data_IF_974676181214
#
_entry.id   IF_974676181214
#
_cell.length_a   1.000
_cell.length_b   1.000
_cell.length_c   1.000
_cell.angle_alpha   90.00
_cell.angle_beta   90.00
_cell.angle_gamma   90.00
#
_symmetry.space_group_name_H-M   'P 1'
#
loop_
_entity.id
_entity.type
_entity.pdbx_description
1 polymer ?
#
# COMPACT_ATOMS: atom_id res chain seq x y z
N UNK A 1 20.34 -78.84 41.33
CA UNK A 1 20.99 -78.12 40.45
C UNK A 1 19.57 -76.99 40.05
N UNK A 2 19.59 -75.98 40.50
CA UNK A 2 18.49 -75.45 39.74
C UNK A 2 19.17 -74.05 38.46
N UNK A 3 19.04 -74.02 37.44
CA UNK A 3 19.23 -73.35 36.39
C UNK A 3 19.10 -72.15 36.44
N UNK A 4 19.53 -71.07 36.25
CA UNK A 4 19.24 -69.63 36.72
C UNK A 4 18.87 -69.21 34.79
N UNK A 5 17.93 -68.72 33.91
CA UNK A 5 18.06 -68.35 33.03
C UNK A 5 17.87 -67.04 33.08
N UNK A 6 18.94 -66.40 32.36
CA UNK A 6 19.12 -64.89 32.11
C UNK A 6 18.02 -64.02 31.82
N UNK A 7 17.30 -63.40 32.80
CA UNK A 7 16.29 -62.70 31.88
C UNK A 7 17.18 -61.37 30.92
N UNK A 8 17.12 -61.23 29.70
CA UNK A 8 17.51 -59.97 29.00
C UNK A 8 16.70 -58.89 28.97
N UNK A 9 16.68 -57.81 29.50
CA UNK A 9 15.93 -56.35 29.79
C UNK A 9 16.14 -55.88 28.14
N UNK A 10 15.07 -55.86 27.43
CA UNK A 10 15.96 -54.86 26.25
C UNK A 10 14.86 -53.60 26.24
N UNK A 11 15.58 -52.59 26.77
CA UNK A 11 15.14 -50.94 26.89
C UNK A 11 15.18 -50.50 25.31
N UNK A 12 13.64 -50.78 25.17
CA UNK A 12 13.37 -49.87 23.92
C UNK A 12 13.47 -48.17 24.02
N UNK A 13 14.52 -47.65 23.90
CA UNK A 13 14.58 -46.18 24.07
C UNK A 13 13.58 -45.13 22.74
N UNK A 14 12.36 -45.36 23.70
CA UNK A 14 11.31 -44.50 22.37
C UNK A 14 11.93 -43.02 22.31
N UNK A 15 12.83 -42.76 20.93
CA UNK A 15 13.18 -41.47 20.52
C UNK A 15 11.87 -40.96 20.38
N UNK A 16 11.35 -39.76 21.28
CA UNK A 16 10.28 -38.99 20.95
C UNK A 16 11.06 -37.49 19.73
N UNK A 17 10.44 -37.89 18.52
CA UNK A 17 10.67 -36.82 17.73
C UNK A 17 9.63 -35.83 18.39
N UNK A 18 10.10 -34.45 19.13
CA UNK A 18 9.71 -33.34 19.12
C UNK A 18 9.71 -32.79 17.82
N UNK A 19 8.72 -32.18 16.45
CA UNK A 19 9.21 -31.17 15.92
C UNK A 19 9.94 -30.22 16.64
N UNK A 20 11.08 -30.01 15.97
CA UNK A 20 11.36 -28.54 16.03
C UNK A 20 10.37 -27.74 14.69
N UNK A 21 10.04 -26.43 15.25
CA UNK A 21 9.06 -25.36 15.17
C UNK A 21 10.57 -24.64 14.56
N UNK A 22 10.38 -24.75 12.85
CA UNK A 22 11.72 -23.44 12.91
C UNK A 22 10.30 -22.42 13.28
N UNK A 23 10.91 -21.52 14.09
CA UNK A 23 10.67 -19.77 14.28
C UNK A 23 11.42 -19.40 13.14
N UNK A 24 10.51 -19.16 11.89
CA UNK A 24 10.71 -18.24 11.09
C UNK A 24 10.86 -16.74 12.02
N UNK A 25 12.16 -16.68 12.17
CA UNK A 25 12.82 -15.52 12.13
C UNK A 25 12.52 -14.38 10.90
N UNK A 26 11.99 -13.65 11.63
CA UNK A 26 11.56 -12.16 10.50
C UNK A 26 12.52 -11.31 9.95
N UNK A 27 12.90 -11.00 8.76
CA UNK A 27 13.78 -10.03 8.18
C UNK A 27 14.17 -9.48 9.28
N UNK A 28 15.38 -8.83 9.59
CA UNK A 28 15.95 -8.32 10.57
C UNK A 28 15.76 -6.98 10.38
N UNK A 29 15.01 -6.33 9.21
CA UNK A 29 14.68 -5.37 8.98
C UNK A 29 12.63 -5.38 8.81
N UNK A 30 12.07 -6.33 9.43
CA UNK A 30 10.92 -5.87 9.42
C UNK A 30 10.27 -5.16 10.21
N UNK A 31 9.45 -3.96 9.99
CA UNK A 31 8.91 -2.86 11.28
C UNK A 31 8.15 -3.52 12.15
N UNK A 32 7.45 -4.83 11.94
CA UNK A 32 6.33 -5.37 12.79
C UNK A 32 5.44 -4.39 12.56
N UNK A 33 4.60 -4.05 11.34
CA UNK A 33 4.08 -2.88 10.88
C UNK A 33 3.10 -2.70 9.60
N UNK A 34 2.13 -2.47 10.04
CA UNK A 34 0.77 -2.14 9.06
C UNK A 34 0.39 -0.80 8.28
N UNK A 35 0.51 -0.84 7.57
CA UNK A 35 -0.51 1.08 7.26
C UNK A 35 -1.85 0.00 6.23
N UNK A 36 -2.79 1.35 6.39
CA UNK A 36 -4.12 1.03 5.92
C UNK A 36 -4.57 2.26 5.43
N UNK A 37 -4.33 1.91 4.11
CA UNK A 37 -5.07 3.07 2.41
C UNK A 37 -6.24 2.81 2.18
N UNK A 38 -6.92 4.07 2.42
CA UNK A 38 -8.59 4.31 2.02
C UNK A 38 -8.19 5.22 1.24
N UNK A 39 -8.67 4.79 -0.38
CA UNK A 39 -8.93 5.04 -2.06
C UNK A 39 -9.93 5.82 -1.77
N UNK A 40 -10.09 6.42 -2.97
CA UNK A 40 -11.95 7.36 -3.47
C UNK A 40 -12.33 8.16 -2.68
N UNK A 41 -11.21 9.12 -2.10
CA UNK A 41 -11.71 10.36 -1.10
C UNK A 41 -12.16 11.50 -2.04
N UNK A 42 -13.85 11.77 -1.81
CA UNK A 42 -14.07 12.79 -2.82
C UNK A 42 -15.47 13.43 -1.52
N UNK A 43 -16.00 14.68 -2.33
CA UNK A 43 -17.22 15.36 -1.05
C UNK A 43 -18.38 15.06 -1.98
N UNK A 44 -18.87 13.82 -3.10
CA UNK A 44 -19.78 14.33 -3.84
C UNK A 44 -20.48 13.06 -3.09
N UNK A 45 -19.58 12.01 -3.07
CA UNK A 45 -20.06 10.72 -2.95
C UNK A 45 -19.73 9.99 -1.55
N UNK A 46 -20.41 9.54 -1.03
CA UNK A 46 -20.43 8.27 0.15
C UNK A 46 -19.33 9.39 1.28
N UNK A 47 -19.77 10.55 1.28
CA UNK A 47 -18.52 11.36 1.81
C UNK A 47 -19.24 11.49 3.64
N UNK A 48 -20.39 10.89 4.17
CA UNK A 48 -20.52 10.51 5.25
C UNK A 48 -19.71 9.48 5.82
N UNK A 49 -20.02 8.30 5.13
CA UNK A 49 -19.32 6.85 5.10
C UNK A 49 -17.85 7.10 4.80
N UNK A 50 -17.34 7.63 4.38
CA UNK A 50 -15.48 7.99 4.26
C UNK A 50 -15.49 9.07 5.89
N UNK A 51 -16.24 10.18 6.49
CA UNK A 51 -15.67 10.35 7.54
C UNK A 51 -15.90 9.74 8.66
N UNK A 52 -17.10 8.62 8.55
CA UNK A 52 -16.81 7.55 9.60
C UNK A 52 -15.51 6.41 9.46
N UNK A 53 -15.22 6.08 8.53
CA UNK A 53 -13.97 5.26 8.52
C UNK A 53 -12.88 5.82 9.33
N UNK A 54 -12.69 7.21 8.91
CA UNK A 54 -11.66 8.26 9.43
C UNK A 54 -11.32 8.49 10.27
N UNK A 55 -12.86 8.71 11.27
CA UNK A 55 -13.31 8.52 12.62
C UNK A 55 -12.45 7.53 13.37
N UNK A 56 -13.18 6.55 12.82
CA UNK A 56 -13.19 4.90 13.25
C UNK A 56 -11.77 4.94 13.53
N UNK A 57 -10.88 4.89 12.32
CA UNK A 57 -9.41 5.12 12.48
C UNK A 57 -8.68 6.05 13.70
N UNK A 58 -9.44 7.05 13.60
CA UNK A 58 -9.20 8.14 14.81
C UNK A 58 -9.51 8.03 16.46
N UNK A 59 -10.52 6.93 16.48
CA UNK A 59 -10.55 6.71 17.95
C UNK A 59 -10.34 5.39 18.33
N UNK A 60 -9.75 4.39 16.91
CA UNK A 60 -9.02 3.68 17.75
C UNK A 60 -7.67 3.93 17.43
N UNK A 61 -7.18 5.39 17.62
CA UNK A 61 -5.69 5.69 17.75
C UNK A 61 -5.01 5.00 16.57
N UNK A 62 -5.42 4.61 15.57
CA UNK A 62 -4.38 3.88 14.33
C UNK A 62 -4.49 4.78 13.39
N UNK A 63 -3.01 4.99 12.38
CA UNK A 63 -2.78 5.65 11.57
C UNK A 63 -3.63 5.24 10.33
N UNK A 64 -4.19 6.31 9.11
CA UNK A 64 -4.58 5.82 8.24
C UNK A 64 -3.80 7.02 6.98
N UNK A 65 -3.80 6.23 5.92
CA UNK A 65 -3.27 7.18 4.59
C UNK A 65 -4.57 7.23 3.82
N UNK A 66 -4.95 8.77 3.00
CA UNK A 66 -6.05 8.59 2.41
C UNK A 66 -5.58 8.61 1.27
N UNK A 67 -6.34 8.27 0.01
CA UNK A 67 -6.46 8.68 -1.60
C UNK A 67 -7.73 9.46 -1.70
N UNK A 68 -6.63 10.79 -2.24
CA UNK A 68 -7.81 12.04 -2.60
C UNK A 68 -8.28 11.87 -4.20
N UNK A 69 -8.73 12.42 -4.50
CA UNK A 69 -9.42 12.79 -5.44
C UNK A 69 -9.73 14.10 -6.27
N UNK A 70 -8.46 14.79 -6.86
CA UNK A 70 -8.37 16.20 -6.86
C UNK A 70 -9.63 16.61 -7.25
N UNK A 71 -10.37 16.75 -8.02
CA UNK A 71 -11.51 17.27 -8.95
C UNK A 71 -12.83 17.48 -7.99
N UNK A 72 -13.23 16.15 -7.51
CA UNK A 72 -14.06 15.88 -6.54
C UNK A 72 -13.62 15.91 -4.92
N UNK A 73 -12.84 16.99 -4.77
CA UNK A 73 -12.83 17.41 -3.13
C UNK A 73 -12.80 19.30 -2.49
N UNK A 74 -13.34 19.73 -1.67
CA UNK A 74 -13.34 20.87 -1.34
C UNK A 74 -14.55 21.59 -1.46
N UNK A 75 -15.62 21.01 -2.01
CA UNK A 75 -17.01 21.85 -2.35
C UNK A 75 -17.91 21.53 -0.82
N UNK A 76 -17.38 20.54 -0.19
CA UNK A 76 -18.42 19.96 1.02
C UNK A 76 -17.53 20.32 2.36
N UNK A 77 -17.90 21.38 3.06
CA UNK A 77 -17.11 22.17 4.34
C UNK A 77 -17.38 20.91 5.24
N UNK A 78 -17.83 20.08 5.21
CA UNK A 78 -18.46 19.10 6.64
C UNK A 78 -16.84 17.82 6.51
N UNK A 79 -17.22 17.02 5.33
CA UNK A 79 -15.75 16.49 5.44
C UNK A 79 -14.26 17.14 4.89
N UNK A 80 -14.17 18.28 4.64
CA UNK A 80 -12.89 18.96 3.82
C UNK A 80 -12.70 19.07 5.99
N UNK A 81 -13.57 19.87 6.83
CA UNK A 81 -13.08 20.22 7.72
C UNK A 81 -13.21 19.01 8.72
N UNK A 82 -13.79 17.98 8.73
CA UNK A 82 -13.59 16.79 9.63
C UNK A 82 -11.93 16.28 9.24
N UNK A 83 -11.48 16.11 8.23
CA UNK A 83 -9.96 15.83 7.17
C UNK A 83 -8.94 16.96 7.68
N UNK A 84 -9.28 18.09 7.43
CA UNK A 84 -8.67 19.02 8.52
C UNK A 84 -8.06 19.26 9.67
N UNK A 85 -9.50 19.05 10.46
CA UNK A 85 -9.36 18.58 12.33
C UNK A 85 -8.50 17.43 12.73
N UNK A 86 -7.70 16.53 11.85
CA UNK A 86 -7.28 15.51 12.26
C UNK A 86 -5.94 15.56 11.50
N UNK A 87 -5.54 16.23 10.82
CA UNK A 87 -4.30 16.82 9.93
C UNK A 87 -2.87 17.21 11.18
N UNK A 88 -1.70 16.81 10.76
CA UNK A 88 -0.85 16.62 11.85
C UNK A 88 -1.07 16.68 13.37
N UNK A 89 -2.28 15.50 13.56
CA UNK A 89 -2.33 14.82 15.12
C UNK A 89 -1.73 13.46 14.97
N UNK A 90 -1.77 12.66 16.41
CA UNK A 90 -1.47 11.58 16.78
C UNK A 90 -3.30 10.95 16.67
N UNK A 91 -3.55 9.69 16.19
CA UNK A 91 -3.05 9.42 15.34
C UNK A 91 -2.94 9.89 13.57
N UNK A 92 -1.82 10.21 13.16
CA UNK A 92 -1.25 10.43 11.77
C UNK A 92 -2.59 10.19 10.88
N UNK A 93 -3.17 11.12 10.15
CA UNK A 93 -3.98 11.15 8.90
C UNK A 93 -2.96 11.39 7.73
N UNK A 94 -2.38 10.73 6.81
CA UNK A 94 -1.89 11.22 5.53
C UNK A 94 -2.63 11.41 4.22
N UNK A 95 -2.39 12.66 2.97
CA UNK A 95 -2.54 12.29 2.33
C UNK A 95 -2.09 12.25 1.40
N UNK A 96 -2.49 11.28 0.19
CA UNK A 96 -1.62 11.05 -0.99
C UNK A 96 -2.69 11.39 -2.16
N UNK A 97 -1.76 11.50 -3.32
CA UNK A 97 -2.84 12.25 -4.48
C UNK A 97 -3.41 10.45 -4.99
N UNK A 98 -4.76 10.82 -5.68
CA UNK A 98 -5.30 9.53 -6.30
C UNK A 98 -6.29 10.03 -7.56
N UNK A 99 -5.23 10.76 -8.16
CA UNK A 99 -5.84 11.39 -9.56
C UNK A 99 -6.50 12.31 -9.65
N UNK A 100 -6.95 13.06 -10.43
CA UNK A 100 -7.41 14.44 -10.97
C UNK A 100 -9.24 13.72 -10.79
N UNK A 101 -9.80 12.95 -11.96
CA UNK A 101 -11.03 12.38 -11.50
C UNK A 101 -11.27 11.05 -11.67
N UNK A 102 -10.24 10.44 -10.45
CA UNK A 102 -9.93 9.13 -10.95
C UNK A 102 -9.49 8.11 -12.60
N UNK A 103 -8.88 8.62 -12.88
CA UNK A 103 -8.31 8.19 -14.39
C UNK A 103 -7.73 7.37 -14.47
N UNK A 104 -8.16 5.85 -15.02
CA UNK A 104 -7.13 4.99 -15.70
C UNK A 104 -5.67 5.81 -16.51
N UNK A 105 -4.82 6.28 -15.64
CA UNK A 105 -3.05 7.01 -16.34
C UNK A 105 -2.66 6.41 -17.45
N UNK A 106 -3.13 4.43 -17.89
CA UNK A 106 -2.46 4.02 -18.63
C UNK A 106 -2.73 4.38 -20.08
N UNK A 107 -4.31 5.07 -19.88
CA UNK A 107 -4.85 5.38 -20.95
C UNK A 107 -4.79 6.57 -21.49
N UNK A 108 -3.89 7.75 -21.02
CA UNK A 108 -3.21 9.22 -21.41
C UNK A 108 -2.10 9.38 -22.03
N UNK A 109 -1.81 10.30 -22.74
CA UNK A 109 -0.09 10.89 -22.48
C UNK A 109 0.70 11.36 -21.24
N UNK A 110 1.63 11.17 -21.17
CA UNK A 110 2.75 11.86 -20.17
C UNK A 110 2.68 13.19 -19.76
N UNK A 111 2.01 13.87 -20.62
CA UNK A 111 1.81 15.84 -20.75
C UNK A 111 0.20 15.83 -20.01
N UNK A 112 -0.39 14.41 -20.48
CA UNK A 112 -1.98 14.82 -19.81
C UNK A 112 -2.10 14.07 -18.11
N UNK A 113 -0.82 13.13 -17.99
CA UNK A 113 -0.73 12.36 -16.90
C UNK A 113 -0.21 13.30 -16.02
N UNK A 114 1.05 14.01 -16.46
CA UNK A 114 1.53 15.00 -15.68
C UNK A 114 0.74 16.29 -14.76
N UNK A 115 -0.14 16.54 -15.95
CA UNK A 115 -1.03 17.76 -15.75
C UNK A 115 -2.18 17.39 -14.38
N UNK A 116 -2.64 15.81 -14.41
CA UNK A 116 -3.28 15.17 -13.60
C UNK A 116 -2.98 15.57 -12.11
N UNK A 117 -1.87 15.12 -11.97
CA UNK A 117 -0.89 14.42 -11.04
C UNK A 117 -0.93 16.54 -10.22
N UNK A 118 -0.82 16.98 -11.06
CA UNK A 118 -0.49 18.68 -10.92
C UNK A 118 -1.98 19.32 -10.41
N UNK A 119 -2.60 18.74 -11.27
CA UNK A 119 -3.83 19.69 -10.84
C UNK A 119 -4.57 19.05 -9.31
N UNK A 120 -4.24 17.81 -9.23
CA UNK A 120 -4.35 17.04 -7.80
C UNK A 120 -3.98 17.80 -7.08
N UNK A 121 -2.00 17.46 -7.10
CA UNK A 121 -1.55 18.09 -5.78
C UNK A 121 -1.99 19.45 -5.80
N UNK A 122 -2.10 20.71 -6.37
CA UNK A 122 -2.63 22.50 -6.43
C UNK A 122 -3.80 21.99 -6.03
N UNK A 123 -5.09 21.06 -6.17
CA UNK A 123 -5.93 21.00 -5.63
C UNK A 123 -5.96 20.49 -3.89
N UNK A 124 -5.13 19.72 -3.65
CA UNK A 124 -5.28 19.13 -2.32
C UNK A 124 -4.27 20.16 -1.08
N UNK A 125 -3.48 20.99 -1.70
CA UNK A 125 -2.43 22.44 -1.46
C UNK A 125 -3.70 23.14 -1.35
N UNK A 126 -4.14 23.29 -1.70
CA UNK A 126 -5.50 24.71 -1.66
C UNK A 126 -6.40 24.30 -0.39
N UNK A 127 -7.07 23.16 -1.23
CA UNK A 127 -8.06 23.05 0.40
C UNK A 127 -6.96 22.45 1.87
N UNK A 128 -6.01 21.69 1.71
CA UNK A 128 -5.52 21.09 2.89
C UNK A 128 -4.36 21.73 3.29
N UNK A 129 -3.99 22.83 2.51
CA UNK A 129 -2.72 23.07 2.85
C UNK A 129 -1.12 22.04 3.10
N UNK A 130 -1.52 21.22 2.35
CA UNK A 130 -0.49 19.73 2.28
C UNK A 130 0.01 19.31 0.78
N UNK A 131 1.07 19.70 0.11
CA UNK A 131 1.24 18.78 -0.86
C UNK A 131 1.88 17.34 -0.83
N UNK A 132 0.96 16.93 -1.70
CA UNK A 132 1.30 15.41 -1.09
C UNK A 132 2.89 14.77 -1.71
N UNK A 133 3.49 13.72 -0.61
CA UNK A 133 4.72 13.05 -1.25
C UNK A 133 3.87 11.83 -2.06
N UNK A 134 2.86 11.30 -2.09
CA UNK A 134 2.69 9.59 -2.40
C UNK A 134 1.58 10.14 -3.24
N UNK A 135 1.52 9.23 -3.93
CA UNK A 135 0.69 9.17 -5.55
C UNK A 135 0.21 7.24 -5.16
N UNK A 136 -1.10 7.28 -5.26
CA UNK A 136 -1.94 5.83 -5.19
C UNK A 136 -2.50 6.46 -6.55
N UNK A 137 -1.95 5.31 -7.91
CA UNK A 137 -2.87 5.25 -8.97
C UNK A 137 -3.94 4.63 -9.04
N UNK A 138 -5.02 5.45 -9.93
CA UNK A 138 -6.25 4.75 -9.61
C UNK A 138 -6.35 3.59 -10.35
N UNK A 139 -7.12 2.78 -10.29
CA UNK A 139 -7.13 1.48 -10.51
C UNK A 139 -5.92 0.32 -10.68
N UNK A 140 -4.79 1.11 -9.74
CA UNK A 140 -3.13 0.40 -9.60
C UNK A 140 -2.60 0.40 -10.23
N UNK A 141 -3.24 1.19 -11.95
CA UNK A 141 -2.08 0.80 -12.86
C UNK A 141 -1.36 2.03 -12.73
N UNK A 142 -0.12 1.60 -13.89
CA UNK A 142 0.92 2.44 -13.92
C UNK A 142 1.79 1.79 -15.49
N UNK A 143 2.17 2.52 -16.15
CA UNK A 143 3.16 2.83 -17.40
C UNK A 143 4.78 3.32 -16.85
N UNK A 144 5.62 3.56 -18.07
CA UNK A 144 6.25 4.23 -18.07
C UNK A 144 6.20 5.86 -18.28
N UNK A 145 5.59 6.53 -18.68
CA UNK A 145 4.72 7.89 -18.41
C UNK A 145 4.40 7.58 -17.52
N UNK A 146 3.96 7.27 -16.34
CA UNK A 146 3.02 7.28 -15.31
C UNK A 146 4.28 7.55 -14.33
N UNK A 147 5.00 6.84 -14.92
CA UNK A 147 6.67 6.74 -13.61
C UNK A 147 7.49 8.35 -13.94
N UNK A 148 7.61 8.54 -15.18
CA UNK A 148 8.26 10.31 -15.61
C UNK A 148 6.91 11.07 -15.00
N UNK A 149 5.87 11.20 -15.14
CA UNK A 149 4.89 12.67 -14.45
C UNK A 149 5.16 12.28 -12.86
N UNK A 150 4.88 11.29 -12.57
CA UNK A 150 5.33 11.29 -11.17
C UNK A 150 6.41 11.64 -10.44
N UNK A 151 7.99 11.58 -11.06
CA UNK A 151 8.86 12.33 -11.14
C UNK A 151 8.48 13.63 -11.04
N UNK A 152 8.21 13.98 -11.88
CA UNK A 152 8.15 15.68 -12.60
C UNK A 152 7.27 16.08 -11.52
N UNK A 153 6.38 15.45 -11.17
CA UNK A 153 5.45 16.13 -9.41
C UNK A 153 6.30 15.87 -8.16
N UNK A 154 7.21 15.55 -7.97
CA UNK A 154 8.54 15.37 -7.02
C UNK A 154 7.54 14.30 -6.03
N UNK A 155 6.94 13.43 -6.20
CA UNK A 155 6.34 12.34 -5.72
C UNK A 155 7.61 11.55 -5.39
N UNK A 156 7.27 11.21 -3.96
CA UNK A 156 8.67 10.27 -3.58
C UNK A 156 8.07 8.24 -3.03
N UNK A 157 6.43 8.35 -3.21
CA UNK A 157 6.17 7.61 -2.66
C UNK A 157 4.52 6.70 -3.90
N UNK A 158 4.88 5.59 -4.10
CA UNK A 158 3.95 4.84 -5.25
C UNK A 158 3.39 3.66 -4.65
N UNK A 159 2.04 3.97 -4.65
CA UNK A 159 1.16 2.63 -4.01
C UNK A 159 0.10 2.09 -4.81
N UNK A 160 0.49 1.07 -5.67
CA UNK A 160 -0.24 0.29 -6.46
C UNK A 160 -0.62 -0.91 -6.10
N UNK A 161 -1.28 -2.15 -6.34
CA UNK A 161 -1.46 -3.01 -6.17
C UNK A 161 -0.09 -4.21 -6.25
N UNK A 162 0.48 -5.04 -5.00
CA UNK A 162 1.63 -5.77 -5.35
C UNK A 162 1.25 -7.05 -6.77
N UNK A 163 0.70 -7.00 -7.48
CA UNK A 163 0.24 -7.79 -8.83
C UNK A 163 0.64 -6.75 -9.63
N UNK A 164 1.16 -5.85 -9.69
CA UNK A 164 1.10 -4.78 -10.60
C UNK A 164 2.20 -4.21 -10.36
N UNK A 165 2.87 -4.14 -8.85
CA UNK A 165 4.24 -3.44 -8.62
C UNK A 165 5.09 -4.07 -7.31
N UNK A 166 6.05 -4.13 -6.96
CA UNK A 166 6.64 -4.85 -6.04
C UNK A 166 7.15 -3.70 -5.20
N UNK A 167 7.60 -4.24 -3.87
CA UNK A 167 7.70 -3.26 -3.02
C UNK A 167 9.24 -2.92 -3.10
N UNK A 168 9.47 -1.70 -2.75
CA UNK A 168 11.10 -1.64 -2.83
C UNK A 168 11.85 -2.41 -2.11
N UNK A 169 12.75 -2.54 -2.42
CA UNK A 169 13.93 -3.37 -1.65
C UNK A 169 14.66 -2.15 -1.66
N UNK A 170 15.00 -1.50 -0.80
CA UNK A 170 15.54 -0.36 -0.60
C UNK A 170 16.98 -0.01 -0.76
N UNK A 171 17.02 1.14 -1.84
CA UNK A 171 18.17 1.27 -1.93
C UNK A 171 18.93 2.72 -1.27
N UNK A 172 19.85 3.00 -1.22
CA UNK A 172 20.53 3.98 -0.22
C UNK A 172 20.58 5.42 -1.37
N UNK A 173 20.01 5.09 -2.74
CA UNK A 173 19.50 6.37 -3.57
C UNK A 173 18.51 6.69 -3.88
N UNK A 174 17.43 5.87 -4.22
CA UNK A 174 16.26 5.71 -4.44
C UNK A 174 15.62 6.44 -3.94
N UNK A 175 14.98 8.01 -4.66
CA UNK A 175 14.37 9.10 -3.82
C UNK A 175 12.74 8.16 -4.21
N UNK A 176 12.71 7.18 -4.84
CA UNK A 176 11.12 6.78 -5.35
C UNK A 176 11.14 5.05 -4.42
N UNK A 177 9.97 5.12 -3.51
CA UNK A 177 9.70 4.37 -3.06
C UNK A 177 8.08 3.65 -3.46
N UNK A 178 8.40 2.49 -3.73
CA UNK A 178 7.26 1.47 -3.72
C UNK A 178 6.33 0.38 -2.68
N UNK A 179 5.39 1.21 -2.52
CA UNK A 179 4.71 0.64 -1.02
C UNK A 179 3.30 0.55 -1.76
N UNK A 180 3.28 -1.15 -2.42
CA UNK A 180 2.03 -1.77 -3.01
C UNK A 180 1.73 -1.68 -1.95
N UNK A 181 -0.01 -2.15 -2.18
CA UNK A 181 -1.11 -2.69 -1.20
C UNK A 181 -0.74 -4.20 -1.34
N UNK A 182 -0.98 -4.76 -0.59
CA UNK A 182 -0.43 -6.35 -0.21
C UNK A 182 -1.70 -7.05 -0.10
N UNK A 183 -2.88 -6.33 0.82
CA UNK A 183 -4.30 -7.26 1.14
C UNK A 183 -5.10 -6.55 0.84
N UNK A 184 -6.57 -6.79 0.46
CA UNK A 184 -7.47 -5.53 1.10
C UNK A 184 -8.84 -6.07 2.09
N UNK A 185 -9.48 -5.40 2.38
CA UNK A 185 -10.63 -5.46 3.10
C UNK A 185 -11.47 -6.45 2.82
N UNK A 186 -11.87 -6.05 1.44
CA UNK A 186 -12.97 -6.74 1.12
C UNK A 186 -12.92 -6.96 -0.61
N UNK A 187 -13.47 -8.21 -1.30
CA UNK A 187 -12.88 -8.25 -2.88
C UNK A 187 -14.37 -7.66 -3.39
N UNK A 188 -13.97 -7.01 -4.40
CA UNK A 188 -14.83 -6.69 -5.48
C UNK A 188 -15.41 -7.63 -6.75
N UNK A 189 -16.52 -7.58 -6.31
CA UNK A 189 -17.48 -8.93 -7.31
C UNK A 189 -16.87 -8.69 -9.03
N UNK A 190 -16.68 -9.81 -9.80
CA UNK A 190 -16.34 -9.96 -11.36
C UNK A 190 -17.07 -8.59 -12.37
N UNK A 191 -18.42 -8.14 -11.79
CA UNK A 191 -19.01 -7.30 -12.34
C UNK A 191 -18.68 -5.63 -11.53
N UNK A 192 -17.99 -5.65 -11.02
CA UNK A 192 -17.75 -4.49 -10.37
C UNK A 192 -19.18 -3.72 -8.85
N UNK A 193 -19.80 -4.89 -8.85
CA UNK A 193 -21.22 -4.20 -8.33
C UNK A 193 -21.18 -4.45 -6.78
N UNK A 194 -20.06 -5.52 -6.45
CA UNK A 194 -20.49 -6.09 -4.69
C UNK A 194 -19.30 -5.91 -4.01
N UNK A 195 -18.76 -5.48 -2.82
CA UNK A 195 -17.58 -5.84 -1.87
C UNK A 195 -18.64 -6.68 -1.22
N UNK A 196 -17.24 -7.37 -1.00
CA UNK A 196 -17.56 -8.42 0.01
C UNK A 196 -16.45 -8.71 0.76
N UNK A 197 -16.63 -8.24 2.16
CA UNK A 197 -15.86 -8.74 3.53
C UNK A 197 -14.89 -9.77 3.41
N UNK A 198 -13.70 -9.42 3.46
CA UNK A 198 -13.11 -10.44 3.95
C UNK A 198 -13.33 -10.64 5.70
N UNK A 199 -13.02 -12.37 6.19
CA UNK A 199 -12.99 -12.66 7.60
C UNK A 199 -11.36 -11.92 8.25
N UNK A 200 -11.59 -10.65 9.16
CA UNK A 200 -11.05 -10.04 10.24
C UNK A 200 -9.79 -11.26 10.74
N UNK A 201 -10.22 -12.54 10.79
CA UNK A 201 -8.88 -13.45 11.44
C UNK A 201 -8.27 -13.65 9.98
N UNK A 202 -8.76 -14.20 8.90
CA UNK A 202 -7.68 -14.48 7.75
C UNK A 202 -6.98 -13.31 7.32
N UNK A 203 -7.93 -12.16 7.53
CA UNK A 203 -6.63 -10.99 6.76
C UNK A 203 -5.73 -10.25 8.06
N UNK A 204 -5.85 -10.60 8.93
CA UNK A 204 -4.84 -10.57 9.96
C UNK A 204 -3.59 -12.11 9.92
N UNK A 205 -4.64 -12.96 9.47
CA UNK A 205 -3.29 -14.02 9.00
C UNK A 205 -2.34 -13.35 7.53
N UNK A 206 -3.13 -12.34 6.87
CA UNK A 206 -2.27 -12.47 5.63
C UNK A 206 -1.62 -11.10 5.86
N UNK A 207 -1.66 -10.19 6.99
CA UNK A 207 -0.92 -9.12 7.55
C UNK A 207 0.03 -9.73 8.29
N UNK A 208 0.49 -10.77 9.03
CA UNK A 208 1.21 -11.11 9.05
C UNK A 208 2.33 -11.99 8.53
N UNK A 209 1.75 -12.59 7.13
CA UNK A 209 2.53 -13.22 6.72
C UNK A 209 2.78 -11.79 5.38
N UNK A 210 1.96 -11.17 5.04
CA UNK A 210 2.68 -9.95 4.74
C UNK A 210 4.06 -9.46 5.16
N UNK A 211 4.16 -9.39 6.21
CA UNK A 211 5.07 -8.62 7.55
C UNK A 211 6.17 -9.89 7.32
N UNK A 212 5.89 -10.97 7.23
CA UNK A 212 7.20 -11.93 6.96
C UNK A 212 8.04 -11.84 5.42
N UNK A 213 6.79 -11.72 4.71
CA UNK A 213 7.67 -11.57 2.81
C UNK A 213 7.91 -10.22 2.91
N UNK A 214 7.09 -9.49 3.30
CA UNK A 214 7.66 -8.04 2.37
C UNK A 214 8.44 -6.83 3.49
N UNK A 215 8.46 -7.20 4.96
CA UNK A 215 9.09 -6.31 6.05
C UNK A 215 7.91 -5.35 6.52
N UNK A 216 6.58 -5.60 5.93
CA UNK A 216 5.41 -4.30 6.65
C UNK A 216 4.24 -5.26 5.55
N UNK A 217 3.19 -4.84 6.02
CA UNK A 217 1.67 -5.06 5.25
C UNK A 217 1.05 -3.55 4.71
N UNK A 218 0.38 -3.39 3.95
CA UNK A 218 -0.47 -2.16 3.37
C UNK A 218 -2.30 -2.72 2.89
N UNK A 219 -2.86 -2.52 3.40
CA UNK A 219 -4.21 -2.86 3.74
C UNK A 219 -4.85 -1.69 3.04
N UNK A 220 -5.50 -2.25 1.81
CA UNK A 220 -6.23 -1.44 0.94
C UNK A 220 -7.54 -1.53 1.20
N UNK A 221 -8.48 -0.17 1.35
CA UNK A 221 -10.26 0.02 1.63
C UNK A 221 -11.02 1.09 1.08
N UNK A 222 -12.25 0.62 0.62
CA UNK A 222 -12.47 2.01 -0.17
C UNK A 222 -14.10 2.11 0.86
N UNK A 223 -15.04 3.26 0.60
CA UNK A 223 -15.98 3.90 1.20
C UNK A 223 -17.36 3.16 0.98
N UNK A 224 -17.36 2.42 -0.34
CA UNK A 224 -18.37 1.50 -0.10
C UNK A 224 -18.51 0.16 0.53
N UNK A 225 -17.55 -0.23 0.76
CA UNK A 225 -17.52 -1.37 1.58
C UNK A 225 -18.16 -1.22 2.88
N UNK A 226 -18.50 -0.12 3.30
CA UNK A 226 -19.07 0.58 4.32
C UNK A 226 -20.32 1.44 4.31
N UNK A 227 -20.77 1.14 3.13
CA UNK A 227 -21.61 1.55 3.00
C UNK A 227 -23.05 0.51 2.43
N UNK A 228 -24.15 0.96 3.31
CA UNK A 228 -25.73 0.59 3.10
C UNK A 228 -25.55 0.46 1.54
N UNK A 229 -26.01 -1.07 1.02
CA UNK A 229 -26.60 -1.18 -0.58
C UNK A 229 -27.88 -1.24 -0.73
N UNK A 230 -28.46 -0.42 -1.51
CA UNK A 230 -29.89 -0.49 -1.91
C UNK A 230 -29.82 -0.73 -3.03
N UNK A 231 -30.36 -2.00 -3.59
CA UNK A 231 -30.77 -2.51 -4.77
C UNK A 231 -29.09 -2.73 -5.71
N UNK A 232 -28.43 -1.79 -6.56
CA UNK A 232 -27.96 -1.78 -7.61
C UNK A 232 -26.87 -0.92 -6.97
N UNK A 233 -26.69 0.24 -5.79
CA UNK A 233 -26.11 1.58 -5.53
C UNK A 233 -26.16 1.60 -4.39
N UNK A 234 -24.65 2.15 -3.39
CA UNK A 234 -24.21 2.57 -2.04
C UNK A 234 -25.18 3.70 -1.93
N UNK A 235 -25.33 3.69 -0.87
CA UNK A 235 -26.03 5.10 -0.28
C UNK A 235 -25.44 5.79 0.77
N UNK A 236 -25.20 7.10 0.85
CA UNK A 236 -24.22 8.17 1.67
C UNK A 236 -24.64 6.78 2.86
N UNK A 237 -25.01 6.19 3.70
CA UNK A 237 -25.59 5.43 4.90
C UNK A 237 -24.74 4.79 5.42
N UNK A 238 -24.53 4.54 6.30
CA UNK A 238 -23.32 4.24 6.88
C UNK A 238 -23.42 2.75 7.66
N UNK A 239 -22.84 1.57 7.21
CA UNK A 239 -22.90 -0.09 7.20
C UNK A 239 -22.35 -0.36 8.78
N UNK A 240 -22.96 -0.08 10.05
CA UNK A 240 -22.91 0.00 11.31
C UNK A 240 -21.55 -1.13 11.72
N UNK A 241 -22.40 -2.65 11.03
CA UNK A 241 -21.97 -3.49 11.22
C UNK A 241 -20.77 -3.52 11.03
N UNK A 242 -20.19 -3.28 9.15
CA UNK A 242 -18.86 -2.72 8.95
C UNK A 242 -18.32 -1.86 9.80
N UNK A 243 -18.44 -1.14 10.12
CA UNK A 243 -17.86 -0.32 10.93
C UNK A 243 -16.91 -0.91 11.79
N UNK A 244 -18.23 -1.72 12.35
CA UNK A 244 -17.71 -2.27 14.04
C UNK A 244 -16.66 -3.62 13.82
N UNK A 245 -16.94 -4.50 12.71
CA UNK A 245 -16.00 -5.11 12.44
C UNK A 245 -14.61 -4.50 11.80
N UNK A 246 -14.82 -3.26 11.38
CA UNK A 246 -13.28 -2.40 10.91
C UNK A 246 -12.79 -2.14 12.41
N UNK A 247 -13.22 -1.24 13.43
CA UNK A 247 -12.86 -1.71 14.82
C UNK A 247 -12.37 -2.84 15.36
N UNK A 248 -12.64 -3.86 15.05
CA UNK A 248 -12.67 -5.02 15.70
C UNK A 248 -10.97 -4.93 14.65
N UNK A 249 -11.34 -5.59 13.49
CA UNK A 249 -9.76 -5.22 12.99
C UNK A 249 -8.56 -4.59 13.64
N UNK A 250 -9.02 -3.53 13.80
CA UNK A 250 -7.99 -2.64 13.98
C UNK A 250 -7.09 -2.67 15.83
N UNK A 251 -8.42 -3.03 16.38
CA UNK A 251 -8.56 -3.50 17.85
C UNK A 251 -7.16 -5.29 17.93
N UNK A 252 -7.69 -6.17 17.09
CA UNK A 252 -6.68 -7.32 16.68
C UNK A 252 -5.43 -7.26 16.55
N UNK A 253 -5.26 -6.47 15.11
CA UNK A 253 -3.89 -5.81 15.01
C UNK A 253 -3.21 -5.18 15.88
N UNK A 254 -3.41 -4.66 16.58
CA UNK A 254 -2.82 -3.76 17.73
C UNK A 254 -2.61 -4.60 18.94
N UNK A 255 -3.81 -5.76 19.22
CA UNK A 255 -3.67 -6.91 20.02
C UNK A 255 -2.39 -8.36 19.76
N UNK A 256 -2.41 -8.13 18.65
CA UNK A 256 -0.97 -8.71 17.75
C UNK A 256 0.52 -8.06 18.23
N UNK A 257 0.53 -6.97 18.70
CA UNK A 257 1.66 -6.86 18.66
C UNK A 257 1.99 -5.86 17.18
N UNK A 258 1.29 -5.62 16.19
CA UNK A 258 1.62 -4.70 14.95
C UNK A 258 1.26 -3.55 15.29
N UNK A 259 2.57 -2.76 14.59
CA UNK A 259 2.37 -1.22 14.45
C UNK A 259 1.31 -1.11 13.52
N UNK A 260 0.05 0.04 13.99
CA UNK A 260 -0.14 1.02 12.78
C UNK A 260 0.12 1.68 12.36
N UNK A 261 0.53 2.24 10.95
CA UNK A 261 1.64 3.46 10.84
C UNK A 261 0.98 4.13 9.85
N UNK A 262 1.18 5.62 9.07
CA UNK A 262 1.39 5.94 7.74
C UNK A 262 2.12 5.05 6.53
N UNK A 263 1.60 5.54 5.35
CA UNK A 263 2.81 4.58 4.47
C UNK A 263 3.67 5.12 4.60
N UNK A 264 4.08 6.71 4.29
CA UNK A 264 5.34 7.29 4.47
C UNK A 264 6.81 7.05 5.47
N UNK A 265 6.17 6.26 6.56
CA UNK A 265 6.53 6.00 7.58
C UNK A 265 7.06 4.81 7.85
N UNK A 266 7.02 3.85 7.17
CA UNK A 266 7.39 2.24 6.34
C UNK A 266 8.53 2.47 6.32
N UNK A 267 9.41 1.43 7.54
CA UNK A 267 11.12 2.00 7.22
C UNK A 267 11.86 0.73 5.98
N UNK A 268 11.71 1.57 5.09
CA UNK A 268 12.81 0.95 3.76
C UNK A 268 14.30 0.94 4.50
N UNK A 269 14.76 -0.75 4.35
CA UNK A 269 16.37 -0.80 4.69
C UNK A 269 16.68 -0.43 3.79
N UNK A 270 17.91 1.23 3.97
CA UNK A 270 18.64 1.83 2.93
C UNK A 270 20.15 0.56 2.54
N UNK A 271 19.96 -0.46 2.50
CA UNK A 271 21.55 -0.84 2.30
C UNK A 271 21.18 -1.95 1.15
N UNK A 272 20.70 -2.07 0.49
CA UNK A 272 20.92 -3.12 -0.37
C UNK A 272 20.63 -3.50 -1.84
N UNK A 273 20.11 -2.39 -2.48
CA UNK A 273 20.17 -2.60 -4.12
C UNK A 273 20.99 -0.99 -5.11
N UNK A 274 21.40 -0.96 -6.11
CA UNK A 274 21.47 0.24 -6.61
C UNK A 274 20.67 0.41 -7.81
N UNK A 275 19.22 -0.01 -7.80
CA UNK A 275 18.44 0.66 -8.84
C UNK A 275 17.08 0.37 -8.47
N UNK A 276 15.78 1.26 -8.47
CA UNK A 276 14.16 1.21 -8.26
C UNK A 276 14.30 -0.34 -9.09
N UNK A 277 13.39 -1.22 -8.16
CA UNK A 277 12.78 -2.60 -9.10
C UNK A 277 12.00 -1.54 -10.10
N UNK A 278 11.17 -1.14 -10.51
CA UNK A 278 10.54 -0.12 -11.45
C UNK A 278 11.69 -0.24 -12.91
N UNK A 279 13.00 0.31 -12.93
CA UNK A 279 13.90 -0.01 -13.46
C UNK A 279 13.86 -1.60 -14.36
N UNK A 280 13.87 -2.29 -13.40
CA UNK A 280 14.30 -3.82 -14.48
C UNK A 280 12.63 -3.93 -15.46
N UNK A 281 11.50 -3.40 -14.80
CA UNK A 281 10.06 -3.23 -15.85
C UNK A 281 10.80 -2.80 -17.31
N UNK A 282 11.71 -1.17 -16.95
CA UNK A 282 11.56 -0.72 -18.14
C UNK A 282 12.86 -1.69 -19.00
N UNK A 283 13.87 -2.05 -18.26
CA UNK A 283 14.66 -2.85 -18.83
C UNK A 283 13.99 -4.04 -20.01
N UNK A 284 13.01 -4.95 -19.04
CA UNK A 284 12.11 -5.94 -19.74
C UNK A 284 10.87 -5.48 -20.87
N UNK A 285 10.77 -4.11 -20.83
CA UNK A 285 10.14 -3.25 -21.69
C UNK A 285 10.85 -3.57 -23.19
N UNK A 286 12.25 -3.00 -22.85
CA UNK A 286 13.09 -2.84 -23.54
C UNK A 286 13.50 -4.04 -24.43
N UNK A 287 13.85 -5.38 -23.61
CA UNK A 287 14.25 -6.86 -23.82
C UNK A 287 13.40 -7.26 -24.52
N UNK A 288 11.90 -7.34 -24.41
CA UNK A 288 10.64 -8.07 -25.31
C UNK A 288 10.10 -6.18 -26.65
N UNK A 289 11.16 -5.42 -26.82
CA UNK A 289 10.79 -4.87 -27.87
C UNK A 289 9.59 -3.44 -27.88
N UNK A 290 8.69 -3.83 -26.74
CA UNK A 290 8.04 -2.72 -26.04
C UNK A 290 8.06 -1.24 -26.01
N UNK A 291 9.44 -0.85 -25.89
CA UNK A 291 9.97 0.14 -25.67
C UNK A 291 11.62 0.39 -26.27
N UNK A 292 12.19 1.26 -27.03
CA UNK A 292 13.48 1.44 -27.64
C UNK A 292 14.32 1.69 -26.48
N UNK A 293 15.32 1.78 -27.35
CA UNK A 293 16.64 1.51 -26.61
C UNK A 293 17.42 3.07 -26.39
N UNK A 294 16.78 3.87 -27.30
CA UNK A 294 16.45 5.76 -26.89
C UNK A 294 15.66 6.11 -26.02
N UNK A 295 14.21 5.45 -26.06
CA UNK A 295 13.33 5.56 -25.15
C UNK A 295 13.99 5.41 -23.50
N UNK A 296 14.62 3.88 -23.13
CA UNK A 296 15.55 3.84 -22.13
C UNK A 296 16.35 4.49 -21.84
N UNK A 297 17.43 4.70 -22.94
CA UNK A 297 18.30 6.01 -22.86
C UNK A 297 18.17 7.46 -22.00
N UNK A 298 16.98 8.03 -22.80
CA UNK A 298 16.79 9.31 -22.79
C UNK A 298 15.67 9.38 -21.04
N UNK A 299 15.22 7.95 -20.56
CA UNK A 299 14.37 8.26 -19.59
C UNK A 299 15.57 7.83 -18.44
N UNK A 300 16.77 6.77 -18.25
CA UNK A 300 17.94 6.81 -17.90
C UNK A 300 18.57 8.33 -17.57
N UNK A 301 18.61 8.99 -18.46
CA UNK A 301 19.63 10.25 -18.68
C UNK A 301 18.95 11.35 -17.76
N UNK A 302 17.32 11.27 -17.68
CA UNK A 302 16.44 12.23 -17.22
C UNK A 302 16.50 11.76 -15.58
N UNK A 303 16.69 10.89 -15.16
CA UNK A 303 16.89 10.28 -13.84
C UNK A 303 18.17 10.46 -13.24
N UNK A 304 18.99 10.58 -13.99
CA UNK A 304 20.49 10.78 -13.98
C UNK A 304 20.78 12.53 -13.84
N UNK A 305 20.07 13.09 -14.24
CA UNK A 305 19.90 14.97 -14.21
C UNK A 305 19.07 15.14 -13.02
N UNK A 306 18.15 14.41 -12.84
CA UNK A 306 17.43 14.22 -11.25
C UNK A 306 17.67 14.07 -10.35
N UNK A 307 18.96 13.97 -10.64
CA UNK A 307 19.90 12.96 -9.51
C UNK A 307 19.14 11.80 -8.29
N UNK A 308 18.20 11.22 -8.95
CA UNK A 308 17.03 9.90 -8.48
C UNK A 308 18.49 8.49 -8.92
N UNK A 309 18.90 8.71 -9.76
CA UNK A 309 19.95 7.50 -9.75
C UNK A 309 21.15 8.01 -9.86
N UNK A 310 22.75 7.91 -10.09
CA UNK A 310 23.97 7.63 -10.27
C UNK A 310 24.91 7.40 -11.16
N UNK A 311 25.15 7.19 -12.09
CA UNK A 311 26.22 7.44 -13.60
C UNK A 311 27.08 6.52 -12.90
N UNK A 312 27.42 5.79 -11.68
CA UNK A 312 28.65 4.65 -11.67
C UNK A 312 27.77 3.30 -11.89
N UNK A 313 26.22 3.44 -11.43
CA UNK A 313 25.91 1.82 -11.61
C UNK A 313 25.47 1.64 -12.76
N UNK A 314 25.47 2.50 -14.03
CA UNK A 314 24.66 1.65 -15.15
C UNK A 314 26.29 1.49 -16.02
N UNK A 315 27.37 1.47 -15.91
CA UNK A 315 28.39 0.70 -16.68
C UNK A 315 28.60 -0.82 -16.29
N UNK A 316 28.43 -1.44 -15.36
CA UNK A 316 28.64 -2.28 -15.02
C UNK A 316 27.31 -3.42 -15.33
N UNK A 317 26.66 -4.16 -15.93
CA UNK A 317 25.95 -4.85 -16.20
C UNK A 317 26.04 -5.01 -18.43
N UNK A 318 26.90 -5.05 -18.77
CA UNK A 318 27.56 -5.21 -19.83
C UNK A 318 28.51 -6.42 -19.48
#
# INVERSE_FOLDING_TARGET
MASLKPILFILVLSLVFIPSYQVLAYPSSSCQCVAFRLDDIQDYWLDSVQAKIIDTFHQKNASLTIGVIGNHIGQDPKIVNDIKSKLGKTPALEIANHGWNHEDFTQFSREQQNMFMANTNDKISSVFGIVPSMFIPPFDTVNSDTMIAFLENNFRFISADVSQDQPSESTNDSRVYHVPGTAQTSDLSSNGNVWSHRDNQRLLVTIMSDIQKYGYSVIILHPPEYAIKIHSHYANEIDKAQIQNLGLLLDDVKNSGIKIIPMDKIPFNMNDKPYPQWLHSVFASNANGTISDKQVLTDINYLIDKKIIHHHHIVNTS
#
